data_IF_970674863920
#
_entry.id   IF_970674863920
#
_cell.length_a   1.000
_cell.length_b   1.000
_cell.length_c   1.000
_cell.angle_alpha   90.00
_cell.angle_beta   90.00
_cell.angle_gamma   90.00
#
_symmetry.space_group_name_H-M   'P 1'
#
loop_
_entity.id
_entity.type
_entity.pdbx_description
1 polymer ?
#
# COMPACT_ATOMS: atom_id res chain seq x y z
N UNK A 1 -14.01 4.51 3.17
CA UNK A 1 -13.61 2.80 3.53
C UNK A 1 -13.13 1.99 2.29
N UNK A 2 -11.66 2.22 1.76
CA UNK A 2 -11.80 1.09 0.54
C UNK A 2 -11.54 -0.27 1.30
N UNK A 3 -12.84 -0.94 0.75
CA UNK A 3 -12.86 -2.33 0.40
C UNK A 3 -11.62 -2.98 0.08
N UNK A 4 -11.14 -3.78 0.90
CA UNK A 4 -9.99 -4.98 0.83
C UNK A 4 -10.87 -6.19 0.92
N UNK A 5 -11.27 -5.67 -0.37
CA UNK A 5 -11.13 -7.35 -1.11
C UNK A 5 -9.77 -7.60 -1.01
N UNK A 6 -9.18 -8.93 -0.93
CA UNK A 6 -8.07 -9.81 -0.79
C UNK A 6 -7.72 -9.81 -2.02
N UNK A 7 -7.02 -8.77 -2.85
CA UNK A 7 -6.59 -8.37 -3.91
C UNK A 7 -6.02 -9.78 -3.99
N UNK A 8 -5.61 -10.27 -5.37
CA UNK A 8 -4.57 -11.94 -5.61
C UNK A 8 -3.17 -10.82 -5.35
N UNK A 9 -2.37 -11.98 -4.86
CA UNK A 9 -0.89 -11.41 -4.24
C UNK A 9 -0.40 -10.36 -5.06
N UNK A 10 0.10 -9.29 -5.00
CA UNK A 10 1.04 -8.27 -5.97
C UNK A 10 1.63 -8.79 -6.97
N UNK A 11 1.04 -9.16 -8.26
CA UNK A 11 2.69 -9.12 -9.50
C UNK A 11 3.90 -8.89 -9.05
N UNK A 12 4.56 -9.86 -8.38
CA UNK A 12 6.20 -9.41 -7.88
C UNK A 12 6.78 -8.69 -9.35
N UNK A 13 6.98 -7.43 -9.53
CA UNK A 13 7.22 -7.10 -10.53
C UNK A 13 8.78 -6.62 -9.86
N UNK A 14 9.77 -7.38 -10.93
CA UNK A 14 11.53 -7.01 -10.88
C UNK A 14 11.66 -5.35 -10.66
N UNK A 15 12.03 -5.15 -9.23
CA UNK A 15 12.61 -3.57 -9.21
C UNK A 15 14.33 -3.36 -9.35
N UNK A 16 14.17 -2.33 -10.09
CA UNK A 16 15.78 -1.78 -10.77
C UNK A 16 16.19 -0.93 -9.79
N UNK A 17 17.10 -0.67 -9.77
CA UNK A 17 17.72 0.58 -8.52
C UNK A 17 16.65 2.31 -8.75
N UNK A 18 16.24 2.19 -9.98
CA UNK A 18 15.41 3.50 -9.96
C UNK A 18 14.56 3.31 -9.09
N UNK A 19 13.58 1.95 -9.49
CA UNK A 19 12.20 1.84 -8.70
C UNK A 19 12.43 1.71 -7.38
N UNK A 20 14.00 1.75 -6.61
CA UNK A 20 14.11 1.17 -5.19
C UNK A 20 14.37 2.76 -4.55
N UNK A 21 15.47 3.52 -5.18
CA UNK A 21 15.53 5.01 -5.23
C UNK A 21 14.16 6.04 -4.95
N UNK A 22 13.16 5.51 -5.90
CA UNK A 22 11.68 6.16 -6.27
C UNK A 22 11.20 6.12 -4.97
N UNK A 23 10.89 4.34 -4.55
CA UNK A 23 10.14 4.02 -3.25
C UNK A 23 10.66 5.07 -2.22
N UNK A 24 12.09 4.70 -1.86
CA UNK A 24 13.06 5.27 -0.56
C UNK A 24 12.74 6.80 -0.55
N UNK A 25 12.65 7.30 -1.73
CA UNK A 25 12.27 8.74 -1.22
C UNK A 25 11.22 9.11 -1.00
N UNK A 26 10.30 8.75 -1.70
CA UNK A 26 8.54 8.48 -1.13
C UNK A 26 8.53 8.13 0.24
N UNK A 27 8.90 7.06 0.70
CA UNK A 27 9.25 6.64 1.88
C UNK A 27 9.10 7.86 2.86
N UNK A 28 10.27 8.83 2.84
CA UNK A 28 10.85 9.74 3.70
C UNK A 28 9.63 11.04 3.20
N UNK A 29 9.48 11.11 1.80
CA UNK A 29 8.06 12.23 2.09
C UNK A 29 7.36 11.65 0.94
N UNK A 30 6.68 11.21 1.02
CA UNK A 30 4.49 10.89 -0.17
C UNK A 30 4.55 11.52 -0.62
N UNK A 31 4.79 12.91 -0.46
CA UNK A 31 4.23 14.20 -0.90
C UNK A 31 5.46 15.18 -1.62
N UNK A 32 6.47 14.40 -1.92
CA UNK A 32 7.88 14.70 -2.75
C UNK A 32 7.43 14.44 -4.34
N UNK A 33 7.80 16.52 -4.93
CA UNK A 33 7.43 16.24 -6.13
C UNK A 33 8.22 15.28 -7.19
N UNK A 34 7.74 14.99 -8.12
CA UNK A 34 8.27 13.95 -9.24
C UNK A 34 9.97 14.24 -9.44
N UNK A 35 9.75 15.73 -10.48
CA UNK A 35 10.76 16.61 -10.63
C UNK A 35 11.82 16.64 -9.30
N UNK A 36 11.64 16.71 -8.25
CA UNK A 36 13.15 16.81 -7.03
C UNK A 36 13.18 15.74 -7.06
N UNK A 37 12.37 14.23 -7.21
CA UNK A 37 13.21 13.02 -7.12
C UNK A 37 13.96 12.46 -8.36
N UNK A 38 13.29 13.15 -10.15
CA UNK A 38 14.10 13.02 -10.82
C UNK A 38 15.63 13.67 -10.61
N UNK A 39 15.70 15.04 -9.87
CA UNK A 39 17.11 15.52 -10.06
C UNK A 39 17.55 14.96 -8.87
N UNK A 40 17.35 14.30 -7.68
CA UNK A 40 17.78 13.36 -6.62
C UNK A 40 18.24 11.94 -7.86
N UNK A 41 17.63 10.97 -8.55
CA UNK A 41 17.88 10.62 -9.05
C UNK A 41 18.78 10.19 -10.35
N UNK A 42 18.86 11.83 -10.99
CA UNK A 42 19.53 11.54 -12.47
C UNK A 42 18.83 11.52 -13.16
N UNK A 43 17.61 10.98 -13.25
CA UNK A 43 16.42 10.66 -14.50
C UNK A 43 15.79 12.34 -14.74
N UNK A 44 14.97 11.67 -15.61
CA UNK A 44 14.11 12.97 -16.15
C UNK A 44 12.71 12.84 -15.10
N UNK A 45 11.93 13.45 -15.14
CA UNK A 45 10.67 13.62 -14.65
C UNK A 45 9.29 12.72 -15.28
N UNK A 46 9.85 12.40 -16.57
CA UNK A 46 8.79 11.72 -17.47
C UNK A 46 9.04 10.48 -17.32
N UNK A 47 10.19 9.88 -16.76
CA UNK A 47 10.72 8.36 -16.72
C UNK A 47 10.39 8.45 -14.69
N UNK A 48 10.46 8.67 -13.67
CA UNK A 48 9.69 9.29 -12.30
C UNK A 48 7.93 8.86 -12.92
N UNK A 49 7.18 9.48 -13.35
CA UNK A 49 6.32 9.52 -13.88
C UNK A 49 5.79 7.62 -14.25
N UNK A 50 6.51 7.24 -15.11
CA UNK A 50 6.44 6.42 -15.81
C UNK A 50 6.38 5.22 -14.92
N UNK A 51 7.97 5.23 -13.62
CA UNK A 51 7.96 4.14 -12.93
C UNK A 51 7.23 4.34 -11.85
N UNK A 52 6.61 5.24 -11.03
CA UNK A 52 5.80 5.40 -10.16
C UNK A 52 4.50 4.55 -10.68
N UNK A 53 4.08 4.93 -11.66
CA UNK A 53 2.59 5.00 -12.50
C UNK A 53 2.41 2.92 -12.75
N UNK A 54 3.73 2.67 -12.96
CA UNK A 54 4.10 1.02 -13.09
C UNK A 54 3.78 0.16 -11.65
N UNK A 55 3.96 0.82 -10.76
CA UNK A 55 4.49 0.23 -8.88
C UNK A 55 3.19 0.71 -8.41
N UNK A 56 2.48 1.46 -8.92
CA UNK A 56 1.03 1.59 -8.66
C UNK A 56 0.11 0.61 -9.20
N UNK A 57 0.33 0.71 -10.47
CA UNK A 57 -0.61 -0.19 -11.18
C UNK A 57 -0.64 -1.77 -10.85
N UNK A 58 0.96 -2.28 -10.71
CA UNK A 58 1.12 -3.71 -10.21
C UNK A 58 0.92 -3.94 -9.03
N UNK A 59 0.54 -3.17 -7.81
CA UNK A 59 0.13 -3.21 -5.87
C UNK A 59 1.25 -2.72 -5.73
N UNK A 60 2.46 -2.66 -6.26
CA UNK A 60 4.19 -2.90 -5.53
C UNK A 60 4.26 -1.35 -5.13
N UNK A 61 3.89 -0.92 -5.20
CA UNK A 61 3.74 0.72 -4.60
C UNK A 61 2.17 1.28 -4.08
N UNK A 62 1.75 1.46 -3.31
CA UNK A 62 1.10 3.30 -2.78
C UNK A 62 1.52 4.16 -1.72
N UNK A 63 0.85 5.42 -2.27
CA UNK A 63 1.21 6.70 -1.29
C UNK A 63 -0.14 6.44 -0.52
N UNK A 64 -0.18 6.52 0.26
CA UNK A 64 -2.02 6.45 1.40
C UNK A 64 -1.38 7.93 2.72
N UNK A 65 -2.33 8.58 3.03
CA UNK A 65 -2.43 9.23 4.10
C UNK A 65 -2.62 8.21 5.21
N UNK A 66 -2.00 8.29 6.22
CA UNK A 66 -1.76 7.32 7.24
C UNK A 66 -2.94 8.22 8.23
N UNK A 67 -4.09 7.68 8.68
CA UNK A 67 -4.76 8.19 9.88
C UNK A 67 -4.21 7.76 10.87
N UNK A 68 -4.18 8.87 12.03
CA UNK A 68 -4.05 8.27 13.43
C UNK A 68 -5.09 7.54 13.74
N UNK A 69 -4.97 6.28 14.78
CA UNK A 69 -6.17 5.65 14.88
C UNK A 69 -6.70 5.66 16.41
N UNK A 70 -6.13 6.69 17.16
CA UNK A 70 -6.83 7.23 18.68
C UNK A 70 -7.60 8.06 17.93
N UNK A 71 -7.27 9.20 17.14
CA UNK A 71 -7.51 10.39 16.53
C UNK A 71 -8.86 10.13 16.00
N UNK A 72 -8.82 8.90 15.35
CA UNK A 72 -10.44 8.25 14.51
C UNK A 72 -11.20 7.67 15.58
N UNK A 73 -10.79 7.70 17.07
CA UNK A 73 -11.94 7.34 17.71
C UNK A 73 -11.43 5.88 18.30
N UNK A 74 -10.21 5.27 17.70
CA UNK A 74 -9.73 4.24 18.20
C UNK A 74 -9.27 3.70 19.09
N UNK A 75 -9.33 3.70 20.90
CA UNK A 75 -9.14 3.60 21.99
C UNK A 75 -7.97 2.23 22.14
N UNK A 76 -7.88 1.40 21.20
CA UNK A 76 -7.54 0.14 21.17
C UNK A 76 -7.17 -0.46 19.74
N UNK A 77 -5.99 -1.12 19.67
CA UNK A 77 -5.84 -1.94 18.07
C UNK A 77 -5.24 -3.44 18.69
N UNK A 78 -6.06 -4.38 18.31
CA UNK A 78 -5.61 -5.55 18.71
C UNK A 78 -5.22 -6.49 17.35
N UNK A 79 -4.20 -7.32 17.25
CA UNK A 79 -4.10 -8.57 16.55
C UNK A 79 -4.74 -9.78 16.97
N UNK A 80 -6.16 -9.91 15.82
CA UNK A 80 -6.48 -11.42 16.64
C UNK A 80 -6.06 -12.21 14.98
N UNK A 81 -5.77 -13.35 15.99
CA UNK A 81 -5.36 -14.79 14.76
C UNK A 81 -6.96 -15.38 15.45
N UNK A 82 -7.45 -15.60 13.96
CA UNK A 82 -9.01 -16.47 13.62
C UNK A 82 -8.67 -17.88 13.11
N UNK A 83 -8.73 -19.19 14.16
CA UNK A 83 -8.87 -20.32 13.09
C UNK A 83 -10.16 -20.93 13.46
N UNK A 84 -10.32 -21.67 12.14
CA UNK A 84 -11.45 -21.93 11.54
C UNK A 84 -11.42 -23.28 10.84
N UNK A 85 -12.67 -24.13 11.52
CA UNK A 85 -12.32 -25.81 11.32
C UNK A 85 -13.32 -26.27 10.19
N UNK A 86 -14.96 -25.61 10.50
CA UNK A 86 -15.47 -26.32 9.85
C UNK A 86 -16.73 -25.38 8.64
N UNK A 87 -15.93 -24.62 8.21
CA UNK A 87 -16.89 -23.65 7.57
C UNK A 87 -15.18 -22.99 6.54
N UNK A 88 -15.32 -22.75 5.32
CA UNK A 88 -14.31 -22.04 4.52
C UNK A 88 -13.93 -20.79 5.00
N UNK A 89 -12.20 -20.85 5.07
CA UNK A 89 -11.67 -19.35 5.59
C UNK A 89 -12.45 -18.02 4.63
N UNK A 90 -12.96 -17.62 3.87
CA UNK A 90 -13.33 -16.79 3.18
C UNK A 90 -14.88 -16.66 3.20
N UNK A 91 -15.40 -17.71 3.50
CA UNK A 91 -16.50 -17.30 4.58
C UNK A 91 -16.78 -16.55 5.71
N UNK A 92 -15.97 -17.12 6.27
CA UNK A 92 -15.73 -16.20 7.77
C UNK A 92 -15.81 -15.14 7.79
N UNK A 93 -14.13 -14.86 6.67
CA UNK A 93 -13.74 -13.82 6.50
C UNK A 93 -14.53 -12.45 5.96
N UNK A 94 -15.43 -13.13 5.22
CA UNK A 94 -16.74 -11.59 4.67
C UNK A 94 -17.57 -11.86 5.69
N UNK A 95 -18.10 -12.58 6.90
CA UNK A 95 -18.73 -12.48 8.10
C UNK A 95 -18.17 -11.56 8.86
N UNK A 96 -16.74 -11.72 9.31
CA UNK A 96 -15.73 -11.01 9.68
C UNK A 96 -15.81 -9.03 9.27
N UNK A 97 -15.96 -9.10 8.32
CA UNK A 97 -15.39 -7.89 7.13
C UNK A 97 -16.81 -7.02 7.23
N UNK A 98 -18.11 -7.70 7.70
CA UNK A 98 -19.34 -6.74 7.64
C UNK A 98 -19.67 -6.17 9.23
N UNK A 99 -18.75 -6.58 10.36
CA UNK A 99 -18.88 -6.29 11.45
C UNK A 99 -18.24 -4.85 11.69
N UNK A 100 -19.07 -3.17 12.58
CA UNK A 100 -18.67 -2.47 12.59
C UNK A 100 -17.87 -1.93 12.75
N UNK A 101 -16.71 -2.64 13.64
CA UNK A 101 -15.62 -2.53 14.35
C UNK A 101 -14.23 -1.61 13.60
#
# INVERSE_FOLDING_TARGET
MNTVAAKAPPALIALDATDEGIIALLRADGRMPYRAIARELGVTESTVRARVRRLEESDTMRVVAVTDIEAAGYGMLLAIGVQVETRAPEAVARDLASLPE
#
